data_IF_659913082455
#
_entry.id   IF_659913082455
#
_cell.length_a   1.000
_cell.length_b   1.000
_cell.length_c   1.000
_cell.angle_alpha   90.00
_cell.angle_beta   90.00
_cell.angle_gamma   90.00
#
_symmetry.space_group_name_H-M   'P 1'
#
loop_
_entity.id
_entity.type
_entity.pdbx_description
1 polymer ?
#
# COMPACT_ATOMS: atom_id res chain seq x y z
N UNK A 1 -27.47 -11.83 9.99
CA UNK A 1 -25.95 -12.87 10.15
C UNK A 1 -26.13 -14.33 9.49
N UNK A 2 -25.70 -15.04 9.11
CA UNK A 2 -25.98 -16.27 8.64
C UNK A 2 -27.35 -17.20 7.66
N UNK A 3 -28.11 -16.15 7.45
CA UNK A 3 -29.24 -16.13 6.60
C UNK A 3 -28.51 -15.50 5.50
N UNK A 4 -29.04 -16.52 4.20
CA UNK A 4 -29.05 -15.97 2.83
C UNK A 4 -30.48 -15.22 2.24
N UNK A 5 -30.23 -14.17 1.75
CA UNK A 5 -30.99 -13.21 0.92
C UNK A 5 -31.03 -13.64 -0.65
N UNK A 6 -32.30 -14.37 -0.83
CA UNK A 6 -32.57 -14.11 -2.29
C UNK A 6 -33.29 -12.99 -2.66
N UNK A 7 -32.90 -12.37 -3.93
CA UNK A 7 -32.91 -10.93 -4.74
C UNK A 7 -32.83 -10.98 -6.46
N UNK A 8 -33.19 -9.92 -6.57
CA UNK A 8 -32.90 -9.55 -8.03
C UNK A 8 -32.74 -8.44 -8.32
N UNK A 9 -31.74 -7.86 -8.95
CA UNK A 9 -30.93 -6.40 -8.89
C UNK A 9 -31.34 -6.31 -10.73
N UNK A 10 -32.09 -5.11 -10.98
CA UNK A 10 -32.17 -4.58 -12.71
C UNK A 10 -30.71 -3.46 -12.90
N UNK A 11 -30.38 -3.22 -14.09
CA UNK A 11 -29.22 -3.22 -14.65
C UNK A 11 -29.14 -1.18 -13.84
N UNK A 12 -28.00 -0.91 -13.38
CA UNK A 12 -27.99 0.64 -13.05
C UNK A 12 -28.63 1.01 -11.44
N UNK A 13 -29.07 -0.26 -11.23
CA UNK A 13 -29.89 -0.39 -9.70
C UNK A 13 -28.72 -0.54 -8.45
N UNK A 14 -29.37 0.06 -7.38
CA UNK A 14 -28.82 -0.10 -6.30
C UNK A 14 -30.22 -0.65 -5.50
N UNK A 15 -29.14 -1.92 -4.94
CA UNK A 15 -29.94 -2.41 -3.21
C UNK A 15 -29.26 -2.08 -2.33
N UNK A 16 -29.69 -2.03 -0.98
CA UNK A 16 -28.87 -1.96 0.50
C UNK A 16 -29.56 -2.80 1.34
N UNK A 17 -28.68 -3.23 2.13
CA UNK A 17 -28.75 -4.14 3.31
C UNK A 17 -28.15 -3.38 4.18
N UNK A 18 -28.77 -3.93 5.50
CA UNK A 18 -27.39 -3.42 6.88
C UNK A 18 -27.41 -4.95 7.46
N UNK A 19 -26.15 -4.88 8.33
CA UNK A 19 -25.79 -6.14 9.09
C UNK A 19 -25.32 -5.44 10.33
N UNK A 20 -25.97 -5.96 11.89
CA UNK A 20 -24.89 -5.44 13.11
C UNK A 20 -24.25 -6.53 13.17
N UNK A 21 -22.71 -6.53 13.74
CA UNK A 21 -22.12 -7.45 13.80
C UNK A 21 -21.71 -7.54 15.26
N UNK A 22 -21.84 -8.66 16.07
CA UNK A 22 -21.96 -8.43 17.59
C UNK A 22 -20.54 -7.88 18.01
N UNK A 23 -20.42 -7.22 19.22
CA UNK A 23 -19.07 -7.60 20.00
C UNK A 23 -18.33 -8.13 20.22
N UNK A 24 -16.87 -8.37 19.64
CA UNK A 24 -16.06 -9.78 20.01
C UNK A 24 -15.96 -10.75 18.76
N UNK A 25 -16.99 -10.05 17.88
CA UNK A 25 -16.07 -10.93 16.41
C UNK A 25 -14.85 -10.03 15.59
N UNK A 26 -14.58 -11.17 15.12
CA UNK A 26 -13.06 -10.55 14.57
C UNK A 26 -13.37 -10.07 12.69
N UNK A 27 -14.42 -10.71 11.91
CA UNK A 27 -14.53 -10.76 10.79
C UNK A 27 -15.48 -10.72 10.38
N UNK A 28 -16.14 -9.57 9.19
CA UNK A 28 -17.29 -9.72 8.70
C UNK A 28 -17.07 -10.23 7.03
N UNK A 29 -18.03 -11.26 6.63
CA UNK A 29 -17.32 -11.71 5.41
C UNK A 29 -18.80 -11.87 4.35
N UNK A 30 -18.96 -10.78 3.43
CA UNK A 30 -20.07 -10.58 2.75
C UNK A 30 -19.96 -11.37 1.50
N UNK A 31 -20.49 -12.10 1.03
CA UNK A 31 -20.63 -13.14 -0.48
C UNK A 31 -21.81 -12.77 -1.29
N UNK A 32 -21.62 -12.45 -2.75
CA UNK A 32 -22.92 -12.56 -3.71
C UNK A 32 -22.30 -13.86 -4.33
N UNK A 33 -23.35 -14.50 -4.23
CA UNK A 33 -23.85 -16.39 -5.03
C UNK A 33 -24.33 -16.62 -5.69
N UNK A 34 -24.51 -17.40 -6.83
CA UNK A 34 -24.50 -17.91 -7.90
C UNK A 34 -25.40 -16.25 -8.66
N UNK A 35 -24.88 -15.66 -8.74
CA UNK A 35 -24.93 -14.86 -9.77
C UNK A 35 -25.26 -15.17 -11.13
N UNK A 36 -26.15 -14.81 -12.04
CA UNK A 36 -26.42 -15.26 -13.00
C UNK A 36 -25.91 -14.01 -14.65
N UNK A 37 -25.80 -12.62 -14.12
CA UNK A 37 -25.19 -11.76 -14.35
C UNK A 37 -24.60 -10.78 -13.81
N UNK A 38 -23.78 -9.85 -14.47
CA UNK A 38 -23.08 -8.95 -13.31
C UNK A 38 -23.75 -8.33 -12.60
N UNK A 39 -23.36 -8.40 -11.15
CA UNK A 39 -23.55 -7.45 -9.89
C UNK A 39 -22.22 -7.69 -9.42
N UNK A 40 -22.19 -6.39 -8.73
CA UNK A 40 -20.96 -5.70 -7.73
C UNK A 40 -21.40 -5.77 -6.30
N UNK A 41 -20.15 -6.34 -5.41
CA UNK A 41 -21.08 -5.99 -3.88
C UNK A 41 -19.30 -4.49 -3.16
N UNK A 42 -20.68 -3.90 -2.31
CA UNK A 42 -19.83 -2.88 -1.62
C UNK A 42 -20.28 -2.61 0.01
N UNK A 43 -19.15 -2.52 0.88
CA UNK A 43 -19.77 -2.66 2.01
C UNK A 43 -19.06 -1.34 3.08
N UNK A 44 -19.91 -0.47 3.74
CA UNK A 44 -18.93 0.57 4.29
C UNK A 44 -19.46 0.40 5.99
N UNK A 45 -19.11 0.80 7.08
CA UNK A 45 -19.26 1.36 8.29
C UNK A 45 -20.77 2.39 8.68
N UNK A 46 -21.44 1.90 8.80
CA UNK A 46 -22.39 3.16 8.99
C UNK A 46 -23.45 4.28 8.23
N UNK A 47 -22.71 4.43 7.37
CA UNK A 47 -23.13 5.03 5.92
C UNK A 47 -23.31 3.82 4.94
N UNK A 48 -24.05 4.36 3.65
CA UNK A 48 -23.98 3.57 2.11
C UNK A 48 -22.87 3.54 1.57
N UNK A 49 -22.62 2.77 0.67
CA UNK A 49 -21.52 2.71 0.18
C UNK A 49 -21.97 3.53 -1.34
N UNK A 50 -20.75 4.35 -2.40
CA UNK A 50 -21.17 4.97 -3.14
C UNK A 50 -20.96 5.03 -4.68
N UNK A 51 -20.62 2.97 -4.58
CA UNK A 51 -19.78 2.89 -6.76
C UNK A 51 -18.61 2.26 -6.25
N UNK A 52 -18.32 2.23 -8.02
CA UNK A 52 -17.08 1.83 -8.13
C UNK A 52 -16.10 2.54 -8.20
N UNK A 53 -14.84 2.33 -8.01
CA UNK A 53 -13.35 3.09 -7.72
C UNK A 53 -13.40 3.98 -8.58
N UNK A 54 -13.22 3.46 -9.81
CA UNK A 54 -13.47 4.12 -11.04
C UNK A 54 -14.29 5.60 -11.34
N UNK A 55 -15.26 5.66 -10.15
CA UNK A 55 -16.14 6.72 -10.54
C UNK A 55 -16.13 7.49 -9.02
N UNK A 56 -14.70 7.65 -8.05
CA UNK A 56 -14.80 7.96 -7.13
C UNK A 56 -15.61 7.46 -5.69
N UNK A 57 -16.34 6.09 -5.85
CA UNK A 57 -17.07 5.70 -4.95
C UNK A 57 -16.41 5.23 -3.48
N UNK A 58 -16.96 5.67 -2.39
CA UNK A 58 -16.43 4.98 -1.14
C UNK A 58 -17.25 4.22 -0.33
N UNK A 59 -16.13 3.43 -0.30
CA UNK A 59 -16.63 2.14 0.67
C UNK A 59 -15.38 1.58 1.38
N UNK A 60 -15.69 0.46 2.29
CA UNK A 60 -14.22 0.11 3.41
C UNK A 60 -13.77 -1.13 2.81
N UNK A 61 -14.72 -1.77 1.80
CA UNK A 61 -14.35 -3.24 1.18
C UNK A 61 -15.28 -3.65 -0.08
N UNK A 62 -14.91 -3.89 -1.24
CA UNK A 62 -15.81 -4.00 -2.53
C UNK A 62 -15.15 -5.26 -3.44
N UNK A 63 -16.33 -5.83 -4.50
CA UNK A 63 -16.01 -7.01 -4.90
C UNK A 63 -16.53 -6.49 -6.27
N UNK A 64 -15.88 -6.80 -7.32
CA UNK A 64 -16.14 -5.83 -8.49
C UNK A 64 -15.72 -7.40 -9.91
N UNK A 65 -15.92 -8.46 -9.77
CA UNK A 65 -15.09 -9.53 -10.84
C UNK A 65 -15.10 -10.05 -12.09
N UNK A 66 -17.15 -9.08 -11.79
CA UNK A 66 -17.81 -9.02 -13.34
C UNK A 66 -18.24 -10.64 -13.66
N UNK A 67 -19.44 -10.82 -14.63
CA UNK A 67 -20.29 -11.93 -14.98
C UNK A 67 -20.98 -12.57 -13.79
N UNK A 68 -20.52 -14.31 -13.77
CA UNK A 68 -21.28 -14.49 -12.93
C UNK A 68 -20.56 -15.25 -11.70
N UNK A 69 -19.05 -14.74 -11.69
CA UNK A 69 -18.69 -14.59 -10.17
C UNK A 69 -18.61 -14.69 -9.05
N UNK A 70 -18.57 -15.29 -7.99
CA UNK A 70 -18.45 -14.74 -6.93
C UNK A 70 -17.77 -13.81 -5.88
N UNK A 71 -18.80 -12.51 -6.35
CA UNK A 71 -18.37 -11.16 -5.40
C UNK A 71 -17.79 -11.67 -3.81
N UNK A 72 -16.47 -11.26 -3.13
CA UNK A 72 -16.28 -11.22 -2.22
C UNK A 72 -15.63 -10.26 -1.25
N UNK A 73 -16.34 -9.52 0.05
CA UNK A 73 -16.02 -8.88 0.59
C UNK A 73 -15.38 -9.39 2.24
N UNK A 74 -14.64 -8.76 2.54
CA UNK A 74 -13.85 -9.24 3.64
C UNK A 74 -13.57 -8.01 4.81
N UNK A 75 -14.58 -7.69 6.16
CA UNK A 75 -13.91 -6.59 6.88
C UNK A 75 -13.29 -6.89 8.07
N UNK A 76 -11.82 -6.69 8.33
CA UNK A 76 -11.61 -7.64 10.07
C UNK A 76 -11.59 -6.23 11.15
N UNK A 77 -11.48 -6.65 12.22
CA UNK A 77 -12.09 -5.60 13.22
C UNK A 77 -13.68 -5.11 13.29
N UNK A 78 -14.30 -6.23 12.48
CA UNK A 78 -15.87 -5.70 12.23
C UNK A 78 -16.66 -5.55 13.36
N UNK A 79 -16.11 -6.38 14.71
CA UNK A 79 -16.91 -6.49 16.21
C UNK A 79 -17.57 -5.25 16.45
N UNK A 80 -18.98 -5.03 16.68
CA UNK A 80 -19.49 -3.84 17.77
C UNK A 80 -19.94 -2.55 16.21
N UNK A 81 -19.59 -3.40 15.09
CA UNK A 81 -19.83 -2.22 14.07
C UNK A 81 -21.04 -2.36 13.10
N UNK A 82 -21.81 -1.75 12.60
CA UNK A 82 -22.63 -1.45 11.93
C UNK A 82 -22.79 -1.48 10.55
N UNK A 83 -22.68 -2.61 9.40
CA UNK A 83 -21.88 -2.04 8.16
C UNK A 83 -23.47 -1.90 7.36
N UNK A 84 -23.20 -0.88 6.21
CA UNK A 84 -24.06 -0.74 4.88
C UNK A 84 -23.85 -1.86 3.79
N UNK A 85 -24.47 -2.94 3.72
CA UNK A 85 -24.35 -4.09 2.05
C UNK A 85 -24.81 -3.14 0.94
N UNK A 86 -24.22 -2.24 0.03
CA UNK A 86 -24.65 -2.28 -1.35
C UNK A 86 -24.63 -3.13 -2.45
N UNK A 87 -25.31 -3.68 -3.19
CA UNK A 87 -25.11 -4.35 -4.30
C UNK A 87 -25.76 -3.76 -5.29
N UNK A 88 -24.86 -3.71 -6.35
CA UNK A 88 -25.01 -2.56 -7.69
C UNK A 88 -25.67 -3.59 -8.71
N UNK A 89 -26.16 -3.71 -9.68
CA UNK A 89 -26.48 -4.39 -10.65
C UNK A 89 -25.64 -3.50 -11.81
N UNK A 90 -24.63 -4.01 -12.35
CA UNK A 90 -24.38 -3.47 -13.32
C UNK A 90 -24.13 -3.82 -14.17
N UNK A 91 -25.34 -5.25 -14.87
CA UNK A 91 -26.77 -5.97 -15.20
C UNK A 91 -27.34 -6.40 -14.54
N UNK A 92 -28.65 -6.47 -15.03
CA UNK A 92 -29.58 -6.81 -14.48
C UNK A 92 -29.29 -8.62 -14.49
N UNK A 93 -29.63 -8.75 -12.96
CA UNK A 93 -28.72 -10.14 -12.25
C UNK A 93 -29.44 -10.48 -11.14
N UNK A 94 -30.42 -11.79 -11.05
CA UNK A 94 -30.21 -12.37 -9.87
C UNK A 94 -29.15 -12.81 -8.64
N UNK A 95 -29.07 -13.04 -7.30
CA UNK A 95 -28.39 -12.76 -6.26
C UNK A 95 -28.68 -13.96 -5.45
N UNK A 96 -27.88 -14.28 -4.20
CA UNK A 96 -27.99 -14.57 -3.13
C UNK A 96 -26.70 -13.70 -2.12
N UNK A 97 -27.30 -13.11 -1.73
CA UNK A 97 -26.81 -12.10 -0.69
C UNK A 97 -26.39 -13.18 1.13
N UNK A 98 -25.19 -13.25 1.41
CA UNK A 98 -24.89 -14.19 2.70
C UNK A 98 -23.79 -13.13 3.20
N UNK A 99 -24.25 -12.57 4.54
CA UNK A 99 -23.33 -12.18 5.48
C UNK A 99 -22.96 -12.94 6.56
N UNK A 100 -21.25 -13.55 6.70
CA UNK A 100 -21.42 -14.51 7.73
C UNK A 100 -20.02 -13.94 8.89
N UNK A 101 -20.05 -14.33 9.88
CA UNK A 101 -19.02 -13.94 10.66
C UNK A 101 -17.45 -15.11 10.28
N UNK A 102 -16.42 -14.84 10.46
CA UNK A 102 -15.42 -15.14 10.01
C UNK A 102 -14.33 -15.16 11.55
N UNK A 103 -14.53 -16.08 12.18
CA UNK A 103 -13.41 -16.14 13.34
C UNK A 103 -12.19 -16.96 13.33
N UNK A 104 -12.01 -17.12 12.17
CA UNK A 104 -10.77 -17.81 11.82
C UNK A 104 -9.82 -17.04 12.63
N UNK A 105 -8.63 -17.41 12.97
CA UNK A 105 -7.21 -16.50 13.04
C UNK A 105 -6.74 -16.36 12.06
N UNK A 106 -6.55 -14.81 12.15
CA UNK A 106 -5.52 -14.25 10.57
C UNK A 106 -4.38 -14.53 11.19
N UNK A 107 -3.38 -15.27 10.72
CA UNK A 107 -1.63 -15.08 11.29
C UNK A 107 -1.86 -13.87 10.31
N UNK A 108 -1.31 -12.69 11.51
CA UNK A 108 -0.22 -11.67 10.94
C UNK A 108 0.98 -11.86 11.93
N UNK A 109 1.72 -11.26 11.10
CA UNK A 109 3.39 -11.40 11.00
C UNK A 109 3.61 -10.03 11.24
N UNK A 110 4.07 -10.05 12.53
CA UNK A 110 5.11 -8.16 12.95
C UNK A 110 6.30 -8.29 12.50
N UNK A 111 6.39 -7.26 11.61
CA UNK A 111 7.66 -6.41 10.94
C UNK A 111 9.06 -5.73 11.79
N UNK A 112 9.89 -5.89 11.57
CA UNK A 112 10.96 -5.08 12.74
C UNK A 112 11.10 -3.97 11.50
N UNK A 113 11.07 -2.84 12.21
CA UNK A 113 11.77 -1.35 10.82
C UNK A 113 13.33 -2.15 10.19
N UNK A 114 13.12 -1.92 8.99
CA UNK A 114 14.32 -1.97 8.15
C UNK A 114 14.89 -3.68 8.24
N UNK A 115 14.05 -4.75 8.49
CA UNK A 115 14.11 -5.98 8.72
C UNK A 115 13.71 -6.95 7.32
N UNK A 116 14.63 -7.43 6.79
CA UNK A 116 13.64 -8.37 5.79
C UNK A 116 12.95 -9.59 6.76
N UNK A 117 12.06 -10.00 6.10
CA UNK A 117 11.39 -11.20 6.63
C UNK A 117 11.33 -12.10 5.20
N UNK A 118 11.34 -13.36 5.45
CA UNK A 118 11.21 -14.01 4.79
C UNK A 118 10.16 -15.60 4.80
N UNK A 119 9.14 -15.75 4.12
CA UNK A 119 8.18 -16.57 3.62
C UNK A 119 7.82 -17.07 2.38
N UNK A 120 6.63 -17.95 2.65
CA UNK A 120 6.32 -18.76 1.25
C UNK A 120 4.25 -18.22 1.29
N UNK A 121 4.30 -17.88 -0.14
CA UNK A 121 2.80 -17.77 -0.34
C UNK A 121 2.54 -18.81 -1.09
N UNK A 122 1.17 -19.32 -1.29
CA UNK A 122 0.50 -20.17 -2.20
C UNK A 122 -0.04 -19.79 -3.22
N UNK A 123 -0.44 -20.38 -4.61
CA UNK A 123 -1.28 -19.47 -5.51
C UNK A 123 -2.65 -19.28 -4.98
N UNK A 124 -3.09 -17.78 -5.32
CA UNK A 124 -4.75 -17.62 -4.63
C UNK A 124 -4.49 -17.53 -2.92
N UNK A 125 -3.16 -17.36 -2.19
CA UNK A 125 -3.50 -17.20 -1.12
C UNK A 125 -2.72 -15.86 -0.91
N UNK A 126 -3.20 -15.54 0.48
CA UNK A 126 -2.56 -14.27 1.10
C UNK A 126 -1.62 -14.75 2.37
N UNK A 127 -0.18 -13.82 2.69
CA UNK A 127 0.11 -13.74 3.88
C UNK A 127 -0.24 -12.03 3.80
N UNK A 128 -0.15 -12.21 5.29
CA UNK A 128 -0.24 -10.83 6.03
C UNK A 128 0.52 -10.44 7.06
N UNK A 129 0.89 -9.20 7.01
CA UNK A 129 2.26 -8.76 8.11
C UNK A 129 1.94 -7.24 8.62
N UNK A 130 1.93 -6.76 9.69
CA UNK A 130 2.11 -5.79 10.67
C UNK A 130 3.22 -4.60 10.63
N UNK A 131 3.28 -3.45 10.18
CA UNK A 131 3.86 -2.46 10.87
C UNK A 131 3.34 -1.31 11.44
N UNK A 132 4.25 -1.34 12.97
CA UNK A 132 3.46 -0.16 13.48
C UNK A 132 4.68 0.79 13.21
N UNK A 133 3.96 2.23 12.72
CA UNK A 133 4.74 2.88 12.04
C UNK A 133 4.84 4.11 13.54
N UNK A 134 5.81 4.73 13.97
CA UNK A 134 5.44 5.85 15.61
C UNK A 134 5.34 6.79 15.07
N UNK A 135 4.84 7.44 15.56
CA UNK A 135 4.75 9.17 15.42
C UNK A 135 5.79 9.74 14.96
N UNK A 136 5.71 10.77 14.22
CA UNK A 136 6.95 11.14 13.77
C UNK A 136 7.82 10.63 12.02
N UNK A 137 7.57 9.60 12.37
CA UNK A 137 7.80 8.51 11.16
C UNK A 137 7.12 9.25 9.44
N UNK A 138 7.46 10.08 9.06
CA UNK A 138 6.42 10.40 7.82
C UNK A 138 6.10 9.45 6.48
N UNK A 139 6.36 8.25 6.73
CA UNK A 139 6.80 7.19 5.55
C UNK A 139 7.31 6.26 5.65
N UNK A 140 6.18 4.98 5.15
CA UNK A 140 6.28 4.12 5.18
C UNK A 140 6.86 3.82 3.72
N UNK A 141 8.26 2.89 3.52
CA UNK A 141 8.68 2.36 2.36
C UNK A 141 8.25 0.94 2.46
N UNK A 142 7.66 -0.20 1.71
CA UNK A 142 7.65 -1.43 1.28
C UNK A 142 7.94 -1.83 0.34
N UNK A 143 9.52 -2.91 0.49
CA UNK A 143 9.64 -3.50 -0.75
C UNK A 143 9.27 -5.13 -0.58
N UNK A 144 9.04 -5.71 -1.66
CA UNK A 144 8.76 -7.30 -1.77
C UNK A 144 10.44 -7.81 -2.58
N UNK A 145 10.74 -8.71 -2.73
CA UNK A 145 11.84 -9.46 -3.60
C UNK A 145 11.81 -10.51 -3.40
N UNK A 146 13.49 -11.21 -4.08
CA UNK A 146 13.55 -12.66 -3.54
C UNK A 146 12.09 -13.36 -4.17
N UNK A 147 11.29 -13.00 -4.97
CA UNK A 147 10.32 -13.87 -5.61
C UNK A 147 10.91 -15.22 -6.49
N UNK A 148 10.32 -16.05 -6.73
CA UNK A 148 10.67 -17.10 -7.05
C UNK A 148 9.51 -17.38 -8.11
N UNK A 149 8.65 -16.89 -8.40
CA UNK A 149 7.21 -16.56 -8.86
C UNK A 149 6.72 -15.56 -8.98
N UNK A 150 5.16 -15.03 -9.72
CA UNK A 150 4.69 -13.87 -9.62
C UNK A 150 3.82 -13.93 -8.13
N UNK A 151 4.60 -12.72 -7.43
CA UNK A 151 3.68 -12.22 -6.01
C UNK A 151 3.41 -10.92 -6.04
N UNK A 152 2.60 -10.46 -5.64
CA UNK A 152 1.95 -8.82 -5.98
C UNK A 152 1.74 -8.39 -4.68
N UNK A 153 1.93 -7.28 -4.00
CA UNK A 153 2.35 -6.29 -2.98
C UNK A 153 1.31 -5.30 -2.72
N UNK A 154 0.70 -5.13 -1.10
CA UNK A 154 -0.43 -4.77 -0.85
C UNK A 154 -0.36 -3.81 0.48
N UNK A 155 -0.96 -2.26 0.83
CA UNK A 155 -0.10 -1.90 1.98
C UNK A 155 -1.74 -1.14 1.95
N UNK A 156 -1.98 -1.33 3.31
CA UNK A 156 -3.83 -0.34 3.74
C UNK A 156 -3.11 -0.12 4.98
N UNK A 157 -3.29 1.33 5.66
CA UNK A 157 -3.94 1.38 6.84
C UNK A 157 -4.55 1.26 7.78
N UNK A 158 -4.50 0.59 8.93
CA UNK A 158 -4.95 0.25 9.84
C UNK A 158 -6.37 -1.24 9.60
N UNK A 159 -6.58 -1.81 8.41
CA UNK A 159 -7.08 -2.86 7.92
C UNK A 159 -6.24 -3.61 6.90
N UNK A 160 -6.56 -5.27 7.54
CA UNK A 160 -5.67 -5.66 6.23
C UNK A 160 -6.17 -5.57 4.55
N UNK A 161 -4.65 -5.42 3.34
CA UNK A 161 -5.47 -5.39 2.29
C UNK A 161 -6.53 -6.46 1.75
N UNK A 162 -7.29 -6.55 0.71
CA UNK A 162 -8.34 -7.42 0.48
C UNK A 162 -7.84 -7.40 -1.33
N UNK A 163 -8.47 -7.84 -2.14
CA UNK A 163 -8.79 -7.75 -3.58
C UNK A 163 -7.78 -7.79 -4.72
N UNK A 164 -8.92 -7.67 -5.93
CA UNK A 164 -7.46 -7.63 -6.46
C UNK A 164 -7.33 -5.68 -7.70
N UNK A 165 -6.44 -5.18 -7.98
CA UNK A 165 -6.43 -3.60 -8.45
C UNK A 165 -7.43 -3.48 -9.57
N UNK A 166 -7.90 -4.63 -10.10
CA UNK A 166 -8.66 -4.58 -11.10
C UNK A 166 -10.50 -4.92 -10.83
N UNK A 167 -10.34 -5.25 -9.22
CA UNK A 167 -11.63 -6.11 -8.81
C UNK A 167 -11.92 -5.77 -8.06
N UNK A 168 -11.43 -4.82 -7.15
CA UNK A 168 -12.06 -4.06 -5.73
C UNK A 168 -11.12 -4.17 -4.90
N UNK A 169 -9.88 -3.63 -5.08
CA UNK A 169 -8.85 -4.11 -4.28
C UNK A 169 -8.73 -2.64 -2.96
N UNK A 170 -8.95 -3.21 -1.93
CA UNK A 170 -8.84 -2.39 -0.91
C UNK A 170 -7.77 -2.08 -0.53
N UNK A 171 -6.71 -1.05 -0.62
CA UNK A 171 -5.16 -0.57 -0.58
C UNK A 171 -5.23 0.72 -0.46
N UNK A 172 -4.03 1.19 0.29
CA UNK A 172 -3.82 2.82 0.35
C UNK A 172 -2.68 2.71 -0.93
N UNK A 173 -2.27 1.77 -1.14
CA UNK A 173 -0.63 1.65 -2.04
C UNK A 173 -0.76 0.33 -2.70
N UNK A 174 -0.60 -0.72 -3.85
CA UNK A 174 0.01 -1.86 -4.44
C UNK A 174 0.71 -1.49 -5.73
N UNK A 175 1.23 -2.66 -5.80
CA UNK A 175 2.33 -3.22 -6.76
C UNK A 175 2.19 -4.03 -7.26
N UNK A 176 2.32 -4.57 -8.35
CA UNK A 176 1.19 -5.91 -8.98
C UNK A 176 2.61 -6.15 -10.64
N UNK A 177 3.71 -6.10 -10.22
CA UNK A 177 4.24 -6.30 -11.74
C UNK A 177 4.94 -7.81 -12.23
N UNK A 178 4.30 -7.66 -13.19
CA UNK A 178 4.33 -9.52 -13.61
C UNK A 178 5.96 -9.92 -13.28
N UNK A 179 5.96 -11.14 -13.15
CA UNK A 179 6.84 -12.38 -13.19
C UNK A 179 7.98 -12.12 -11.73
N UNK A 180 9.47 -12.13 -11.82
CA UNK A 180 9.78 -12.15 -10.09
C UNK A 180 10.24 -10.47 -9.85
N UNK A 181 9.78 -9.92 -10.57
CA UNK A 181 10.10 -8.24 -10.34
C UNK A 181 10.20 -7.45 -8.72
N UNK A 182 10.80 -6.97 -8.20
CA UNK A 182 10.41 -6.49 -7.19
C UNK A 182 9.48 -5.69 -7.42
N UNK A 183 8.40 -5.51 -5.93
CA UNK A 183 7.57 -4.56 -5.88
C UNK A 183 7.97 -3.81 -4.95
N UNK A 184 7.38 -2.18 -4.79
CA UNK A 184 7.47 -1.18 -4.01
C UNK A 184 5.97 -0.72 -3.94
N UNK A 185 5.95 -0.23 -2.41
CA UNK A 185 4.82 0.49 -2.30
C UNK A 185 5.45 1.60 -1.71
N UNK A 186 5.17 2.83 -1.50
CA UNK A 186 5.49 4.15 -0.49
C UNK A 186 3.78 4.64 -0.24
N UNK A 187 4.11 5.15 1.12
CA UNK A 187 2.70 5.07 1.64
C UNK A 187 3.04 6.20 2.92
N UNK A 188 2.58 7.43 2.34
CA UNK A 188 2.72 8.83 4.07
C UNK A 188 1.75 8.25 5.27
N UNK A 189 2.72 8.77 6.23
CA UNK A 189 2.03 8.58 7.74
C UNK A 189 2.35 9.68 8.75
N UNK A 190 0.99 10.23 9.37
CA UNK A 190 0.65 11.23 10.34
C UNK A 190 0.83 11.38 11.67
N UNK A 191 0.79 10.48 12.06
CA UNK A 191 0.64 9.39 13.29
C UNK A 191 1.08 8.36 13.35
N UNK A 192 1.06 7.62 14.99
CA UNK A 192 1.29 6.21 15.43
C UNK A 192 0.28 5.51 14.55
N UNK A 193 0.90 4.73 13.56
CA UNK A 193 -0.75 3.80 12.96
C UNK A 193 0.19 2.48 12.81
N UNK A 194 -0.65 1.26 12.71
CA UNK A 194 -0.62 0.01 12.24
C UNK A 194 -1.15 -0.01 10.93
N UNK A 195 0.48 0.05 10.23
CA UNK A 195 0.23 -0.55 8.69
C UNK A 195 -0.08 -1.83 8.24
N UNK A 196 -0.91 -2.16 7.43
CA UNK A 196 -0.65 -3.64 6.95
C UNK A 196 -0.77 -3.93 5.94
N UNK A 197 0.32 -4.93 5.59
CA UNK A 197 0.76 -5.53 4.23
C UNK A 197 0.46 -6.93 3.91
N UNK A 198 -0.31 -6.96 2.99
CA UNK A 198 -0.51 -7.76 2.15
C UNK A 198 0.85 -8.58 0.82
N UNK A 199 0.70 -9.47 0.97
CA UNK A 199 1.30 -10.64 -0.06
C UNK A 199 0.45 -11.36 -0.49
N UNK A 200 0.01 -11.25 -2.14
CA UNK A 200 -0.94 -12.00 -2.49
C UNK A 200 0.19 -12.78 -3.68
N UNK A 201 -0.23 -14.53 -3.60
CA UNK A 201 0.15 -15.27 -4.32
C UNK A 201 -0.38 -15.18 -5.41
N UNK A 202 -0.27 -14.31 -6.52
CA UNK A 202 -0.53 -14.58 -8.42
C UNK A 202 -0.33 -15.65 -8.88
N UNK A 203 0.87 -16.47 -8.32
CA UNK A 203 1.45 -17.52 -8.59
C UNK A 203 2.36 -17.75 -7.06
N UNK A 204 2.26 -19.47 -6.99
CA UNK A 204 3.40 -20.15 -5.42
C UNK A 204 4.36 -19.72 -5.49
N UNK A 205 4.66 -18.54 -4.77
CA UNK A 205 6.13 -18.11 -4.78
C UNK A 205 6.96 -18.22 -3.31
N UNK A 206 8.05 -17.96 -3.02
CA UNK A 206 8.71 -17.44 -2.04
C UNK A 206 9.22 -16.28 -2.04
N UNK A 207 9.25 -15.51 -1.11
CA UNK A 207 9.59 -14.13 -0.92
C UNK A 207 10.51 -13.84 0.22
N UNK A 208 10.71 -12.31 -0.11
CA UNK A 208 11.71 -11.82 1.15
C UNK A 208 11.01 -9.94 1.21
N UNK A 209 9.79 -9.61 2.22
CA UNK A 209 9.43 -8.29 2.51
C UNK A 209 10.47 -7.86 3.66
N UNK A 210 10.52 -6.66 2.82
CA UNK A 210 11.11 -5.42 4.09
C UNK A 210 9.97 -4.04 4.25
N UNK A 211 9.70 -3.55 5.32
CA UNK A 211 9.51 -2.43 5.79
C UNK A 211 10.32 -1.80 6.59
N UNK A 212 10.32 -0.24 5.72
CA UNK A 212 10.97 0.84 6.34
C UNK A 212 10.54 2.20 6.25
N UNK A 213 10.38 2.80 7.90
CA UNK A 213 9.78 3.61 8.40
C UNK A 213 11.18 5.00 7.96
N UNK A 214 10.39 5.97 7.49
CA UNK A 214 11.59 7.42 7.55
C UNK A 214 10.53 8.53 7.66
N UNK A 215 11.55 9.38 8.00
CA UNK A 215 11.39 10.74 8.51
C UNK A 215 11.58 11.72 7.42
N UNK A 216 11.63 11.38 6.47
CA UNK A 216 12.44 11.60 4.90
C UNK A 216 11.18 12.82 4.40
N UNK A 217 11.14 13.79 5.32
CA UNK A 217 10.35 15.35 4.57
C UNK A 217 11.88 15.88 4.51
N UNK A 218 12.78 15.01 3.86
CA UNK A 218 14.04 15.77 3.12
C UNK A 218 13.75 17.03 2.09
N UNK A 219 12.72 17.71 2.56
CA UNK A 219 12.39 18.74 2.22
C UNK A 219 11.96 19.67 3.39
N UNK A 220 12.50 19.53 4.75
CA UNK A 220 12.38 20.50 5.34
C UNK A 220 13.83 21.54 4.84
N UNK A 221 12.87 22.20 3.95
CA UNK A 221 14.18 23.39 3.46
C UNK A 221 15.07 23.73 4.86
N UNK A 222 16.06 24.02 4.88
CA UNK A 222 17.31 24.77 5.41
C UNK A 222 16.31 26.39 5.63
N UNK A 223 15.71 26.70 6.66
CA UNK A 223 14.63 27.67 6.59
C UNK A 223 15.54 28.74 6.17
N UNK A 224 15.83 28.98 4.62
CA UNK A 224 16.78 30.37 4.63
C UNK A 224 15.83 31.27 5.00
N UNK A 225 16.87 32.18 5.74
CA UNK A 225 17.13 32.59 6.78
C UNK A 225 17.43 34.19 5.96
N UNK A 226 16.68 35.28 5.21
CA UNK A 226 17.21 36.28 4.49
C UNK A 226 18.31 36.88 4.87
N UNK A 227 18.99 36.86 4.15
CA UNK A 227 20.71 37.24 4.51
C UNK A 227 20.55 38.94 4.25
N UNK A 228 20.20 39.72 5.08
CA UNK A 228 20.28 41.11 4.63
C UNK A 228 21.83 41.98 3.82
N UNK A 229 21.14 42.55 2.73
CA UNK A 229 22.64 42.93 1.59
C UNK A 229 23.29 43.34 2.68
N UNK A 230 24.73 42.86 3.04
CA UNK A 230 25.54 42.88 3.07
C UNK A 230 26.64 42.09 4.07
N UNK A 231 25.93 41.10 4.96
CA UNK A 231 26.27 40.05 5.72
C UNK A 231 27.12 38.69 4.70
N UNK A 232 28.76 38.72 4.95
CA UNK A 232 29.86 37.65 4.20
C UNK A 232 29.11 36.25 4.81
N UNK A 233 28.45 35.44 4.58
CA UNK A 233 28.99 33.83 4.98
C UNK A 233 30.03 33.40 5.16
N UNK A 234 30.79 32.95 6.17
CA UNK A 234 31.90 32.02 6.49
C UNK A 234 31.58 30.54 6.25
N UNK A 235 31.98 29.96 5.34
CA UNK A 235 31.72 28.75 5.35
C UNK A 235 32.90 27.89 6.40
N UNK A 236 32.61 27.68 7.43
CA UNK A 236 33.03 26.61 8.11
C UNK A 236 32.85 25.06 7.84
N UNK A 237 33.92 25.01 7.32
CA UNK A 237 34.42 23.21 6.64
C UNK A 237 35.27 23.21 8.08
N UNK A 238 35.24 21.83 8.73
CA UNK A 238 35.88 21.62 9.59
C UNK A 238 35.40 20.59 10.37
N UNK A 239 34.98 19.39 10.61
CA UNK A 239 35.60 18.34 11.49
C UNK A 239 35.41 16.99 10.87
N UNK A 240 36.78 16.11 10.12
CA UNK A 240 36.67 15.36 9.76
C UNK A 240 38.06 14.50 11.05
N UNK A 241 38.29 13.29 11.65
CA UNK A 241 38.46 12.56 12.68
C UNK A 241 40.20 12.39 12.27
N UNK A 242 41.09 13.57 12.64
CA UNK A 242 42.52 13.22 12.63
C UNK A 242 43.02 11.76 13.42
N UNK A 243 43.05 11.11 13.08
CA UNK A 243 44.34 9.65 12.78
C UNK A 243 45.54 10.17 13.18
N UNK A 244 46.52 9.73 14.08
CA UNK A 244 47.94 10.15 14.56
C UNK A 244 48.71 9.77 14.17
N UNK A 245 49.90 10.24 13.56
CA UNK A 245 51.26 9.96 13.71
C UNK A 245 51.99 9.39 12.53
N UNK A 246 53.00 10.53 11.26
CA UNK A 246 54.14 10.26 11.96
C UNK A 246 55.07 9.68 11.12
N UNK A 247 55.59 9.99 10.04
CA UNK A 247 57.14 10.29 9.96
C UNK A 247 58.11 10.66 8.57
N UNK A 248 58.88 11.00 8.07
CA UNK A 248 59.63 11.53 8.19
C UNK A 248 59.77 11.51 5.99
N UNK A 249 59.73 12.18 5.12
CA UNK A 249 61.23 12.84 4.67
C UNK A 249 61.39 12.33 3.31
N UNK A 250 61.47 13.88 2.25
CA UNK A 250 61.69 13.98 1.00
C UNK A 250 62.33 12.98 -0.30
N UNK A 251 61.93 12.77 -1.33
CA UNK A 251 62.97 12.93 -2.05
C UNK A 251 62.36 12.60 -3.54
N UNK A 252 61.94 14.15 -4.29
CA UNK A 252 62.08 13.56 -6.33
C UNK A 252 61.45 12.68 -6.73
N UNK A 253 60.59 13.58 -7.60
CA UNK A 253 60.04 12.74 -9.01
C UNK A 253 58.69 12.72 -9.70
N UNK A 254 59.28 13.70 -10.36
CA UNK A 254 59.03 13.35 -12.05
C UNK A 254 56.99 13.77 -12.55
N UNK A 255 57.01 14.74 -13.30
CA UNK A 255 55.77 14.47 -14.56
C UNK A 255 54.49 14.26 -13.93
N UNK A 256 53.33 14.60 -14.74
CA UNK A 256 53.48 15.03 -16.24
C UNK A 256 52.84 16.46 -16.43
N UNK A 257 52.75 16.77 -17.25
CA UNK A 257 51.69 17.70 -18.31
C UNK A 257 50.47 17.22 -18.31
N UNK A 258 49.45 17.57 -18.83
CA UNK A 258 49.10 18.97 -19.65
C UNK A 258 48.10 19.81 -19.67
N UNK A 259 48.03 21.34 -20.05
CA UNK A 259 46.69 22.17 -20.18
C UNK A 259 45.87 21.57 -21.56
N UNK A 260 43.98 22.06 -21.00
CA UNK A 260 44.00 22.84 -21.93
C UNK A 260 42.77 23.59 -21.99
N UNK A 261 42.76 25.19 -21.59
CA UNK A 261 41.83 25.80 -22.54
C UNK A 261 40.48 26.23 -22.30
N UNK A 262 39.89 27.11 -21.56
CA UNK A 262 38.99 27.90 -21.72
C UNK A 262 38.58 27.87 -23.42
N UNK A 263 37.26 27.87 -23.91
CA UNK A 263 36.74 29.15 -24.86
C UNK A 263 34.71 29.26 -24.26
N UNK A 264 34.44 30.39 -24.16
CA UNK A 264 32.87 30.78 -23.78
C UNK A 264 32.64 30.97 -25.38
N UNK A 265 31.43 30.93 -25.75
CA UNK A 265 30.57 31.95 -25.99
C UNK A 265 28.97 31.53 -25.89
N UNK A 266 28.18 32.31 -25.66
CA UNK A 266 26.97 32.96 -25.67
C UNK A 266 25.79 31.98 -26.62
N UNK A 267 24.90 31.83 -25.80
CA UNK A 267 23.44 31.96 -26.73
C UNK A 267 22.83 31.68 -27.52
N UNK A 268 21.77 31.67 -28.39
CA UNK A 268 20.90 31.95 -29.14
C UNK A 268 19.66 30.95 -28.80
N UNK A 269 18.53 31.59 -28.65
CA UNK A 269 16.76 31.09 -28.74
C UNK A 269 16.07 31.21 -29.87
N UNK A 270 14.70 30.45 -30.00
CA UNK A 270 14.16 30.48 -30.61
C UNK A 270 14.68 30.46 -32.20
N UNK A 271 13.33 29.76 -33.18
CA UNK A 271 12.01 29.05 -33.09
C UNK A 271 11.72 28.05 -32.84
#
# INVERSE_FOLDING_TARGET
LGTEVNNGIAQDAWDYYAVDVPAGEDALVVKLLGLNADADLYVRESVKPSGNVAQGGQYDCGSYLGGTNTETCELRDAGGKRYIIGVYGYQAADYRLRATLDNGVLEITDLSDGQAASDRVEQTDWRYYRMTVPAGQTRLSVTLDGMTADGDLYVRQGQVPSGNPNSGANSDCYSVRASTSAETCVVSNSEETDWYIGIYGYQSTDFSVTATSSNDARLAVHKLTRVNKGERIKKTLDDAPQSSGSAGGGSLGLLALLALTLLGIARRRHT
#
